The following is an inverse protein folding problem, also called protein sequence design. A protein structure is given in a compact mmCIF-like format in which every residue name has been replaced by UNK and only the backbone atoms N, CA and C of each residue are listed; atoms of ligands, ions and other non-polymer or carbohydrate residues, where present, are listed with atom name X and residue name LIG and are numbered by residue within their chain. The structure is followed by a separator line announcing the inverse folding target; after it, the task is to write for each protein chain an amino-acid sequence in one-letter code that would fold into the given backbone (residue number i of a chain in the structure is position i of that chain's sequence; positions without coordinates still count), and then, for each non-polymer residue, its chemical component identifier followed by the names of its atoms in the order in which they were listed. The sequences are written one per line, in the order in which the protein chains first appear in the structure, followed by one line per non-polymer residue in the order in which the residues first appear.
data_IF_307682390294
#
_entry.id   IF_307682390294
#
_cell.length_a   1.000
_cell.length_b   1.000
_cell.length_c   1.000
_cell.angle_alpha   90.00
_cell.angle_beta   90.00
_cell.angle_gamma   90.00
#
_symmetry.space_group_name_H-M   'P 1'
#
loop_
_entity.id
_entity.type
_entity.pdbx_description
1 polymer ?
#
# COMPACT_ATOMS: atom_id res chain seq x y z
N UNK A 1 57.66 2.67 14.36
CA UNK A 1 57.36 2.73 15.70
C UNK A 1 56.49 1.51 16.47
N UNK A 2 56.35 0.47 17.35
CA UNK A 2 55.62 -0.22 17.76
C UNK A 2 54.44 0.79 17.40
N UNK A 3 53.28 -0.94 16.84
CA UNK A 3 52.01 -0.19 16.92
C UNK A 3 50.95 -1.42 17.52
N UNK A 4 51.55 -1.53 19.34
CA UNK A 4 50.50 -2.60 19.64
C UNK A 4 49.24 -2.09 20.09
N UNK A 5 48.32 -2.05 19.57
CA UNK A 5 47.09 -1.08 19.98
C UNK A 5 46.14 -1.38 20.92
N UNK A 6 46.66 -2.20 21.71
CA UNK A 6 46.23 -2.67 23.31
C UNK A 6 46.98 -1.65 24.59
N UNK A 7 47.54 -0.51 23.80
CA UNK A 7 48.52 0.20 24.95
C UNK A 7 47.72 1.63 25.42
N UNK A 8 47.92 1.61 26.43
CA UNK A 8 47.31 2.92 27.27
C UNK A 8 47.43 4.14 26.19
N UNK A 9 48.62 4.38 25.18
CA UNK A 9 49.07 5.43 25.09
C UNK A 9 49.11 5.43 23.35
N UNK A 10 48.37 4.24 22.69
CA UNK A 10 47.77 4.16 21.29
C UNK A 10 47.08 5.04 21.01
N UNK A 11 47.14 6.64 20.20
CA UNK A 11 46.68 7.27 19.80
C UNK A 11 46.20 7.02 18.28
N UNK A 12 45.08 7.11 18.16
CA UNK A 12 44.08 6.46 16.76
C UNK A 12 42.95 5.64 17.09
N UNK A 13 42.12 5.57 16.10
CA UNK A 13 40.78 4.89 15.62
C UNK A 13 41.36 4.34 14.98
N UNK A 14 41.01 2.77 15.06
CA UNK A 14 41.34 1.63 14.12
C UNK A 14 40.42 1.14 13.16
N UNK A 15 39.20 0.71 13.88
CA UNK A 15 37.53 0.87 13.35
C UNK A 15 36.67 2.00 12.66
N UNK A 16 37.65 3.13 12.79
CA UNK A 16 37.37 4.21 12.60
C UNK A 16 35.64 4.58 13.19
N UNK A 17 35.44 4.16 14.77
CA UNK A 17 33.79 4.42 14.79
C UNK A 17 33.72 5.94 15.66
N UNK A 18 34.93 6.20 16.20
CA UNK A 18 34.77 7.89 16.49
C UNK A 18 35.59 7.85 17.60
N UNK A 19 35.70 6.80 18.30
CA UNK A 19 36.12 6.34 19.38
C UNK A 19 38.02 6.15 19.57
N UNK A 20 38.72 6.47 20.28
CA UNK A 20 40.61 6.34 20.51
C UNK A 20 40.84 5.23 21.17
N UNK A 21 41.25 4.35 20.25
CA UNK A 21 41.86 2.58 21.15
C UNK A 21 42.08 3.05 22.46
N UNK A 22 42.73 3.70 22.99
CA UNK A 22 42.96 4.10 24.40
C UNK A 22 41.83 4.42 25.20
N UNK A 23 40.80 5.29 24.61
CA UNK A 23 39.39 5.34 25.74
C UNK A 23 38.76 3.78 25.55
N UNK A 24 38.96 3.29 24.37
CA UNK A 24 37.84 2.09 24.30
C UNK A 24 38.79 0.55 25.15
N UNK A 25 39.80 0.61 25.53
CA UNK A 25 40.97 -0.03 25.79
C UNK A 25 40.40 -0.24 27.76
N UNK A 26 39.77 1.10 28.01
CA UNK A 26 39.39 1.74 29.41
C UNK A 26 37.80 1.25 29.96
N UNK A 27 37.07 1.07 28.94
CA UNK A 27 35.22 1.00 28.33
C UNK A 27 35.69 -0.45 28.43
N UNK A 28 34.24 -0.96 28.05
CA UNK A 28 33.72 -1.92 27.40
C UNK A 28 33.57 -2.26 25.82
N UNK A 29 33.98 -1.09 25.24
CA UNK A 29 34.00 -1.28 23.47
C UNK A 29 35.72 -1.90 23.22
N UNK A 30 35.55 -2.44 22.06
CA UNK A 30 36.41 -3.37 21.69
C UNK A 30 36.92 -2.22 20.53
N UNK A 31 38.52 -1.68 20.61
CA UNK A 31 38.97 -1.14 19.44
C UNK A 31 39.13 -1.37 18.36
N UNK A 32 39.03 -2.84 17.48
CA UNK A 32 38.49 -3.41 16.55
C UNK A 32 37.19 -4.00 16.26
N UNK A 33 36.53 -3.03 16.65
CA UNK A 33 34.71 -3.51 16.75
C UNK A 33 34.47 -2.67 16.54
N UNK A 34 33.85 -1.66 15.31
CA UNK A 34 33.19 -0.41 15.54
C UNK A 34 31.51 -0.64 16.14
N UNK A 35 31.18 -2.00 16.19
CA UNK A 35 29.61 -1.84 17.20
C UNK A 35 29.85 -3.12 18.27
N UNK A 36 30.45 -3.02 19.50
CA UNK A 36 30.95 -3.86 20.34
C UNK A 36 29.68 -4.65 20.54
N UNK A 37 28.60 -3.80 21.30
CA UNK A 37 27.40 -5.10 21.51
C UNK A 37 26.85 -5.50 20.40
N UNK A 38 27.02 -5.45 19.57
CA UNK A 38 26.26 -5.07 17.94
C UNK A 38 24.99 -5.00 17.61
N UNK A 39 24.99 -4.23 18.38
CA UNK A 39 23.51 -3.04 18.49
C UNK A 39 23.04 -2.54 17.16
N UNK A 40 23.92 -2.12 16.26
CA UNK A 40 23.89 -1.46 14.75
C UNK A 40 23.83 0.17 15.06
N UNK A 41 24.22 0.44 15.71
CA UNK A 41 24.76 1.80 15.98
C UNK A 41 26.21 1.35 17.09
N UNK A 42 27.14 2.71 15.99
CA UNK A 42 28.83 2.42 16.18
C UNK A 42 29.09 3.09 17.56
N UNK A 43 29.89 2.47 18.54
CA UNK A 43 30.03 2.66 19.53
C UNK A 43 30.49 4.14 20.04
N UNK A 44 30.66 5.20 19.48
CA UNK A 44 31.46 6.52 19.22
C UNK A 44 29.82 7.37 19.10
N UNK A 45 29.17 6.77 17.93
CA UNK A 45 27.51 7.59 17.51
C UNK A 45 27.02 7.08 18.83
N UNK A 46 26.91 6.20 20.07
CA UNK A 46 26.03 5.22 20.74
C UNK A 46 26.44 6.49 22.32
N UNK A 47 27.85 7.19 22.55
CA UNK A 47 28.08 8.06 23.66
C UNK A 47 27.95 9.09 23.03
N UNK A 48 28.25 10.17 21.47
CA UNK A 48 26.91 11.31 20.97
C UNK A 48 25.91 11.50 22.07
N UNK A 49 25.72 12.23 22.03
CA UNK A 49 24.35 13.13 22.33
C UNK A 49 23.47 13.00 21.85
N UNK A 50 23.70 12.83 20.33
CA UNK A 50 22.37 12.49 19.48
C UNK A 50 21.88 11.27 19.42
N UNK A 51 23.08 10.18 19.76
CA UNK A 51 21.95 8.63 19.86
C UNK A 51 21.68 8.87 21.51
N UNK A 52 22.61 8.93 22.14
CA UNK A 52 22.15 8.80 23.64
C UNK A 52 21.85 7.22 24.20
N UNK A 53 22.73 6.11 23.43
CA UNK A 53 22.57 4.52 23.73
C UNK A 53 23.76 4.50 24.50
N UNK A 54 23.90 2.93 24.93
CA UNK A 54 24.62 2.62 25.87
C UNK A 54 25.67 1.45 25.03
N UNK A 55 26.89 1.67 24.65
CA UNK A 55 27.56 0.97 23.85
C UNK A 55 27.85 -0.92 24.75
N UNK A 56 27.83 -0.77 25.76
CA UNK A 56 28.25 -1.60 26.71
C UNK A 56 27.16 -2.81 27.00
N UNK A 57 25.25 -1.99 26.69
CA UNK A 57 24.57 -2.59 27.36
C UNK A 57 24.12 -4.24 26.56
N UNK A 58 24.38 -4.41 25.70
CA UNK A 58 23.67 -5.18 24.46
C UNK A 58 24.96 -6.40 23.93
N UNK A 59 26.16 -6.48 24.96
CA UNK A 59 27.04 -7.04 24.97
C UNK A 59 26.29 -9.17 24.80
N UNK A 60 25.37 -9.02 25.17
CA UNK A 60 24.65 -10.29 25.55
C UNK A 60 24.91 -11.18 24.17
N UNK A 61 25.17 -12.17 24.61
CA UNK A 61 25.50 -13.67 23.35
C UNK A 61 24.04 -14.45 23.65
N UNK A 62 23.66 -14.89 23.17
CA UNK A 62 22.76 -16.19 23.12
C UNK A 62 23.52 -17.04 21.97
N UNK A 63 23.46 -18.50 22.93
CA UNK A 63 24.48 -19.77 22.46
C UNK A 63 23.50 -20.78 21.87
N UNK A 64 23.16 -20.96 21.07
CA UNK A 64 22.03 -21.93 20.77
C UNK A 64 22.99 -23.53 20.41
N UNK A 65 22.78 -24.68 20.48
CA UNK A 65 23.12 -25.64 20.03
C UNK A 65 22.39 -26.34 18.91
N UNK A 66 23.53 -26.85 17.89
CA UNK A 66 22.69 -27.31 16.47
C UNK A 66 22.27 -28.30 16.85
N UNK A 67 21.01 -29.45 16.44
CA UNK A 67 20.75 -30.22 16.56
C UNK A 67 20.89 -31.01 15.20
N UNK A 68 20.52 -30.18 13.84
CA UNK A 68 20.17 -31.03 12.96
C UNK A 68 20.84 -29.94 11.50
N UNK A 69 20.99 -30.22 10.84
CA UNK A 69 21.15 -28.97 9.39
C UNK A 69 20.98 -30.43 7.84
N UNK A 70 19.19 -29.81 7.57
CA UNK A 70 19.05 -30.39 6.29
C UNK A 70 19.42 -28.95 4.97
N UNK A 71 20.15 -29.38 4.02
CA UNK A 71 20.51 -28.31 3.11
C UNK A 71 19.47 -28.65 1.83
N UNK A 72 18.82 -29.53 2.05
CA UNK A 72 17.67 -29.59 0.81
C UNK A 72 16.50 -28.19 0.97
N UNK A 73 16.36 -27.77 1.94
CA UNK A 73 15.37 -27.43 2.81
C UNK A 73 16.18 -25.55 3.40
N UNK A 74 17.31 -26.00 3.52
CA UNK A 74 18.38 -24.97 3.75
C UNK A 74 17.91 -24.41 5.25
N UNK A 75 17.90 -25.87 6.02
CA UNK A 75 17.21 -25.54 7.49
C UNK A 75 17.64 -26.03 8.66
N UNK A 76 18.07 -24.92 9.39
CA UNK A 76 18.77 -25.36 10.65
C UNK A 76 17.83 -25.37 11.78
N UNK A 77 18.26 -26.60 13.06
CA UNK A 77 17.47 -26.91 13.88
C UNK A 77 18.15 -26.73 15.09
N UNK A 78 17.58 -26.06 16.40
CA UNK A 78 18.22 -25.66 17.11
C UNK A 78 17.86 -26.44 18.21
N UNK A 79 18.32 -26.40 19.59
CA UNK A 79 17.87 -27.07 20.62
C UNK A 79 16.86 -26.06 20.97
N UNK A 80 16.56 -24.88 20.74
CA UNK A 80 15.40 -24.07 21.50
C UNK A 80 15.69 -22.80 20.79
N UNK A 81 14.06 -22.33 20.22
CA UNK A 81 14.21 -20.66 19.62
C UNK A 81 13.93 -19.84 20.76
N UNK A 82 14.32 -20.08 21.98
CA UNK A 82 13.60 -18.89 22.70
C UNK A 82 14.41 -18.04 22.73
N UNK A 83 13.66 -16.72 23.00
CA UNK A 83 14.89 -15.51 22.84
C UNK A 83 15.12 -14.40 22.41
N UNK A 84 14.78 -15.72 20.69
CA UNK A 84 15.32 -15.11 19.53
C UNK A 84 13.96 -14.55 19.03
N UNK A 85 14.36 -12.81 18.34
CA UNK A 85 13.01 -12.16 17.85
C UNK A 85 12.31 -13.09 16.71
N UNK A 86 11.09 -13.76 16.55
CA UNK A 86 10.04 -14.58 15.50
C UNK A 86 10.33 -13.69 14.48
N UNK A 87 10.36 -12.40 13.94
CA UNK A 87 10.66 -11.86 12.48
C UNK A 87 11.82 -10.95 12.83
N UNK A 88 12.85 -11.83 11.77
CA UNK A 88 13.76 -11.45 11.36
C UNK A 88 14.27 -10.33 10.53
N UNK A 89 12.86 -10.32 9.64
CA UNK A 89 12.96 -9.32 8.54
C UNK A 89 12.65 -7.32 9.60
N UNK A 90 13.70 -6.74 9.65
CA UNK A 90 14.27 -5.34 9.82
C UNK A 90 14.07 -4.75 8.56
N UNK A 91 13.60 -4.15 8.64
CA UNK A 91 13.60 -2.96 6.87
C UNK A 91 14.99 -2.15 7.22
N UNK A 92 15.81 -1.71 8.17
CA UNK A 92 17.13 -1.48 8.81
C UNK A 92 17.79 -2.07 7.88
N UNK A 93 17.83 -3.53 8.41
CA UNK A 93 18.82 -4.62 8.18
C UNK A 93 19.30 -4.52 6.65
N UNK A 94 20.33 -3.81 6.41
CA UNK A 94 20.67 -4.04 4.64
C UNK A 94 21.69 -5.01 4.49
N UNK A 95 21.44 -6.31 4.62
CA UNK A 95 22.11 -7.55 4.89
C UNK A 95 23.01 -7.69 5.47
N UNK A 96 22.97 -7.34 6.74
CA UNK A 96 23.72 -7.71 7.90
C UNK A 96 23.63 -8.83 8.27
N UNK A 97 24.42 -9.61 8.91
CA UNK A 97 24.76 -10.75 9.29
C UNK A 97 23.64 -11.21 11.17
N UNK A 98 22.99 -11.56 10.50
CA UNK A 98 21.75 -11.84 12.17
C UNK A 98 22.33 -13.06 12.85
N UNK A 99 23.09 -13.97 12.72
CA UNK A 99 23.65 -15.05 13.43
C UNK A 99 24.88 -15.61 12.91
N UNK A 100 26.15 -16.30 14.09
CA UNK A 100 26.73 -16.68 13.30
C UNK A 100 27.74 -18.14 14.06
N UNK A 101 27.68 -18.92 12.43
CA UNK A 101 27.89 -20.67 13.66
C UNK A 101 29.51 -20.51 14.19
N UNK A 102 29.60 -20.84 15.30
CA UNK A 102 31.00 -21.12 15.52
C UNK A 102 31.65 -22.48 15.16
N UNK A 103 32.84 -22.49 15.00
CA UNK A 103 33.32 -23.64 14.46
C UNK A 103 34.46 -23.88 15.55
N UNK A 104 34.82 -24.92 15.76
CA UNK A 104 35.86 -25.71 16.93
C UNK A 104 36.95 -24.42 17.06
N UNK A 105 37.45 -24.25 15.88
CA UNK A 105 38.70 -23.43 16.67
C UNK A 105 38.16 -22.05 16.45
N UNK A 106 37.41 -21.74 17.41
CA UNK A 106 36.37 -20.22 17.56
C UNK A 106 36.15 -19.16 16.52
N UNK A 107 36.28 -20.21 15.37
CA UNK A 107 35.73 -18.73 13.66
C UNK A 107 34.36 -18.98 13.97
N UNK A 108 33.42 -17.61 14.18
CA UNK A 108 32.47 -17.14 13.39
C UNK A 108 32.53 -17.10 12.14
N UNK A 109 31.41 -17.70 11.71
CA UNK A 109 31.04 -17.39 9.87
C UNK A 109 29.63 -16.88 9.88
N UNK A 110 29.57 -15.61 9.41
CA UNK A 110 28.41 -14.86 9.57
C UNK A 110 27.02 -15.94 8.59
N UNK A 111 25.16 -15.75 8.76
CA UNK A 111 24.40 -16.05 8.11
C UNK A 111 23.36 -15.23 8.12
N UNK A 112 22.38 -15.35 7.48
CA UNK A 112 20.55 -14.95 7.77
C UNK A 112 20.22 -16.00 7.37
N UNK A 113 18.55 -15.62 8.28
CA UNK A 113 17.54 -16.27 7.57
C UNK A 113 16.31 -16.05 7.79
N UNK A 114 15.47 -16.13 7.10
CA UNK A 114 13.90 -15.93 6.26
C UNK A 114 12.85 -15.80 7.04
N UNK A 115 13.20 -16.76 8.10
CA UNK A 115 11.92 -17.45 9.46
C UNK A 115 12.39 -18.35 10.23
N UNK A 116 11.58 -18.16 11.12
CA UNK A 116 11.78 -19.07 12.24
C UNK A 116 10.50 -19.75 12.27
N UNK A 117 10.30 -21.15 12.62
CA UNK A 117 9.00 -22.11 12.76
C UNK A 117 9.81 -23.76 13.78
N UNK A 118 8.79 -23.04 14.75
CA UNK A 118 9.42 -23.53 15.98
C UNK A 118 10.93 -23.32 16.53
N UNK A 119 11.28 -24.45 16.55
CA UNK A 119 13.02 -24.55 16.70
C UNK A 119 13.57 -24.64 15.71
N UNK A 120 13.10 -24.19 14.13
CA UNK A 120 13.99 -24.49 13.18
C UNK A 120 14.13 -23.14 12.29
N UNK A 121 15.45 -22.79 12.23
CA UNK A 121 15.58 -21.30 11.01
C UNK A 121 15.31 -22.04 9.81
N UNK A 122 14.82 -21.26 8.69
CA UNK A 122 14.52 -21.72 7.61
C UNK A 122 14.77 -20.55 6.39
N UNK A 123 15.10 -20.68 5.31
CA UNK A 123 16.12 -20.21 4.52
C UNK A 123 17.20 -19.49 4.83
N UNK A 124 17.97 -20.44 5.07
CA UNK A 124 19.16 -20.20 5.97
C UNK A 124 19.91 -20.12 4.40
N UNK A 125 20.38 -18.38 4.38
CA UNK A 125 21.40 -18.39 3.24
C UNK A 125 22.73 -18.97 2.87
N UNK A 126 23.29 -19.51 4.19
CA UNK A 126 25.00 -19.59 4.42
C UNK A 126 24.42 -21.35 5.10
N UNK A 127 24.78 -22.09 4.25
CA UNK A 127 25.36 -23.53 4.62
C UNK A 127 26.54 -23.50 5.99
N UNK A 128 26.05 -24.94 6.68
CA UNK A 128 26.03 -25.35 8.20
C UNK A 128 27.39 -25.41 7.83
N UNK A 129 28.63 -24.91 8.56
CA UNK A 129 29.98 -25.93 8.52
C UNK A 129 30.04 -27.17 9.37
N UNK A 130 31.19 -28.20 8.56
CA UNK A 130 30.96 -29.56 9.00
C UNK A 130 31.34 -29.42 10.45
N UNK A 131 32.55 -28.46 10.78
CA UNK A 131 33.07 -28.46 12.27
C UNK A 131 31.96 -27.37 13.70
N UNK A 132 31.40 -26.45 12.69
CA UNK A 132 30.14 -25.62 13.75
C UNK A 132 29.53 -26.96 14.26
N UNK A 133 29.15 -26.51 15.84
CA UNK A 133 28.81 -27.54 16.92
C UNK A 133 27.37 -26.47 17.10
N UNK A 134 27.39 -24.91 17.67
CA UNK A 134 27.18 -24.13 18.22
C UNK A 134 26.95 -23.06 17.15
N UNK A 135 25.42 -21.94 17.66
CA UNK A 135 25.21 -20.52 16.77
C UNK A 135 25.12 -20.05 17.90
N UNK A 136 25.91 -18.54 17.83
CA UNK A 136 25.93 -17.30 18.75
C UNK A 136 25.23 -16.55 17.83
N UNK A 137 23.89 -15.19 18.38
CA UNK A 137 22.79 -14.86 17.90
C UNK A 137 23.65 -13.33 18.62
N UNK A 138 24.28 -12.66 17.96
CA UNK A 138 25.09 -11.54 18.27
C UNK A 138 24.08 -10.15 17.59
N UNK A 139 24.24 -9.16 18.09
CA UNK A 139 22.71 -8.22 17.73
C UNK A 139 21.73 -8.26 18.49
N UNK A 140 21.20 -7.59 19.74
CA UNK A 140 19.88 -7.38 20.30
C UNK A 140 19.21 -6.50 20.30
N UNK A 141 19.77 -5.68 19.86
CA UNK A 141 18.42 -4.06 19.42
C UNK A 141 17.45 -4.66 18.52
N UNK A 142 17.49 -5.23 17.77
CA UNK A 142 16.21 -5.76 17.21
C UNK A 142 15.52 -7.28 17.09
N UNK A 143 15.92 -7.62 18.53
CA UNK A 143 14.55 -8.37 19.33
C UNK A 143 13.68 -7.32 19.92
N UNK A 144 13.89 -6.37 19.60
CA UNK A 144 12.55 -4.80 19.91
C UNK A 144 10.93 -5.71 19.10
N UNK A 145 10.23 -5.35 20.65
CA UNK A 145 8.75 -5.60 20.28
C UNK A 145 7.93 -4.37 20.17
N UNK A 146 7.39 -3.87 19.26
CA UNK A 146 7.00 -2.63 18.94
C UNK A 146 5.53 -3.01 19.42
N UNK A 147 4.99 -3.73 19.32
CA UNK A 147 3.82 -3.89 20.45
C UNK A 147 3.26 -3.41 21.65
N UNK A 148 2.66 -1.96 21.60
CA UNK A 148 2.29 -1.10 22.48
C UNK A 148 1.83 -1.54 23.77
N UNK A 149 2.82 -1.41 25.14
CA UNK A 149 3.18 -2.00 26.23
C UNK A 149 3.38 -3.25 25.94
N UNK A 150 4.19 -3.80 25.62
CA UNK A 150 5.46 -5.02 25.72
C UNK A 150 6.46 -4.59 26.59
N UNK A 151 7.19 -5.51 27.04
CA UNK A 151 8.47 -5.37 27.80
C UNK A 151 9.51 -5.92 27.07
N UNK A 152 10.45 -4.97 26.26
CA UNK A 152 11.38 -5.52 25.86
C UNK A 152 12.78 -5.72 27.03
N UNK A 153 13.13 -6.69 27.03
CA UNK A 153 14.80 -6.75 28.01
C UNK A 153 15.45 -5.51 27.32
N UNK A 154 16.48 -4.80 28.45
CA UNK A 154 17.08 -3.73 28.21
C UNK A 154 18.38 -3.83 27.05
N UNK A 155 18.40 -4.96 26.83
CA UNK A 155 19.41 -5.12 25.80
C UNK A 155 18.56 -5.69 24.25
N UNK A 156 17.29 -5.44 24.55
CA UNK A 156 16.13 -5.47 23.05
C UNK A 156 15.66 -4.04 22.46
N UNK A 157 16.39 -3.27 22.90
CA UNK A 157 15.91 -1.63 22.92
C UNK A 157 16.46 -0.46 23.48
N UNK A 158 17.89 -1.11 23.57
CA UNK A 158 19.16 0.25 24.13
C UNK A 158 19.20 1.03 23.09
N UNK A 159 19.43 0.93 21.82
CA UNK A 159 19.79 1.34 20.48
C UNK A 159 18.54 2.00 19.68
N UNK A 160 17.15 1.11 20.01
CA UNK A 160 16.42 1.78 19.08
C UNK A 160 15.17 2.26 19.86
N UNK A 161 15.21 2.80 20.93
CA UNK A 161 14.07 3.21 21.54
C UNK A 161 13.00 4.26 21.26
N UNK A 162 12.32 3.40 21.28
CA UNK A 162 11.28 4.11 20.15
C UNK A 162 9.09 4.30 20.78
N UNK A 163 9.56 6.06 21.38
CA UNK A 163 8.40 6.54 22.59
C UNK A 163 7.22 6.12 21.82
N UNK A 164 6.55 6.44 20.45
CA UNK A 164 5.36 6.14 20.35
C UNK A 164 4.67 4.88 19.29
N UNK A 165 6.22 3.80 18.73
CA UNK A 165 5.85 2.73 18.33
C UNK A 165 5.30 2.56 17.45
N UNK A 166 5.79 3.59 16.75
CA UNK A 166 5.75 3.85 15.08
C UNK A 166 6.60 3.31 14.03
N UNK A 167 7.90 2.77 14.49
CA UNK A 167 8.90 1.73 13.78
C UNK A 167 10.02 2.41 13.49
N UNK A 168 10.39 3.79 14.02
CA UNK A 168 11.61 4.91 14.23
C UNK A 168 12.14 4.89 15.45
N UNK A 169 13.16 4.81 15.82
CA UNK A 169 13.84 5.46 17.02
C UNK A 169 13.87 6.42 17.28
N UNK A 170 13.60 7.40 18.31
CA UNK A 170 13.84 8.60 18.81
C UNK A 170 14.89 9.45 18.16
N UNK A 171 16.19 8.90 18.02
CA UNK A 171 17.35 9.53 17.88
C UNK A 171 17.46 9.59 16.13
N UNK A 172 16.49 9.24 15.24
CA UNK A 172 16.55 8.60 13.90
C UNK A 172 15.70 10.14 13.03
N UNK A 173 14.44 10.08 14.05
CA UNK A 173 13.52 11.08 13.84
C UNK A 173 14.20 12.19 14.41
N UNK A 174 15.13 12.61 15.49
CA UNK A 174 15.53 13.57 16.09
C UNK A 174 16.52 14.54 15.11
N UNK A 175 17.17 13.27 14.36
CA UNK A 175 18.61 13.52 13.28
C UNK A 175 18.31 13.66 12.30
N UNK A 176 16.59 13.54 11.60
CA UNK A 176 16.44 13.04 10.30
C UNK A 176 17.21 12.09 9.22
N UNK A 177 17.27 10.74 10.02
CA UNK A 177 18.42 9.82 10.05
C UNK A 177 18.20 9.86 8.06
N UNK A 178 17.21 9.17 7.79
CA UNK A 178 16.56 8.79 6.71
C UNK A 178 15.78 10.57 5.57
N UNK A 179 16.45 11.49 6.23
CA UNK A 179 15.98 12.64 5.37
C UNK A 179 15.07 13.63 6.05
N UNK A 180 13.97 13.05 6.34
CA UNK A 180 12.65 13.57 6.63
C UNK A 180 12.58 13.93 8.41
N UNK A 181 12.73 15.42 9.16
CA UNK A 181 11.93 15.44 10.42
C UNK A 181 10.44 14.75 10.66
N UNK A 182 10.28 13.85 12.02
CA UNK A 182 9.59 13.60 12.60
C UNK A 182 9.35 13.43 13.93
N UNK A 183 8.95 13.52 14.87
CA UNK A 183 8.33 13.96 16.25
C UNK A 183 8.40 12.47 16.97
N UNK A 184 9.21 12.12 17.96
CA UNK A 184 9.67 10.89 18.62
C UNK A 184 8.66 10.90 19.81
N UNK A 185 7.39 11.26 19.72
CA UNK A 185 6.20 10.68 20.60
C UNK A 185 4.69 11.45 19.59
N UNK A 186 4.76 10.94 18.82
CA UNK A 186 3.53 10.88 17.53
C UNK A 186 4.10 10.31 16.79
N UNK A 187 2.95 9.17 16.07
CA UNK A 187 3.51 8.39 15.21
C UNK A 187 3.07 8.31 13.90
N UNK A 188 2.32 9.61 13.77
CA UNK A 188 2.03 10.13 12.53
C UNK A 188 1.84 11.86 13.05
N UNK A 189 3.04 12.27 12.92
CA UNK A 189 3.86 13.84 13.04
C UNK A 189 2.59 15.04 12.33
N UNK A 190 2.45 14.68 11.24
CA UNK A 190 1.37 16.07 10.66
C UNK A 190 -0.05 15.83 10.60
N UNK A 191 -0.47 14.17 11.44
CA UNK A 191 -1.79 14.08 11.34
C UNK A 191 -2.52 14.06 10.20
N UNK A 192 -1.95 13.26 8.78
CA UNK A 192 -2.93 13.14 8.09
C UNK A 192 -3.31 11.60 7.64
N UNK A 193 -2.81 11.02 8.72
CA UNK A 193 -3.17 9.53 8.59
C UNK A 193 -2.52 8.29 8.32
N UNK A 194 -1.16 8.65 7.87
CA UNK A 194 -0.27 7.87 7.58
C UNK A 194 0.74 7.82 8.46
N UNK A 195 1.71 6.78 8.93
CA UNK A 195 2.62 6.66 10.02
C UNK A 195 3.69 7.52 9.35
N UNK A 196 4.87 7.73 10.45
CA UNK A 196 5.92 8.14 9.88
C UNK A 196 7.17 7.26 9.58
N UNK A 197 7.10 6.19 9.52
CA UNK A 197 8.04 5.24 9.13
C UNK A 197 7.10 4.70 7.55
N UNK A 198 5.74 4.86 7.59
CA UNK A 198 5.22 4.40 6.51
C UNK A 198 5.66 5.45 5.21
N UNK A 199 5.80 6.68 5.66
CA UNK A 199 5.96 8.07 4.73
C UNK A 199 7.64 7.65 4.30
N UNK A 200 8.06 7.53 5.24
CA UNK A 200 9.38 7.38 5.02
C UNK A 200 9.85 6.50 3.79
N UNK A 201 9.59 5.59 4.01
CA UNK A 201 9.68 4.14 2.91
C UNK A 201 8.78 4.76 1.63
N UNK A 202 8.26 5.28 1.61
CA UNK A 202 7.48 5.65 0.58
C UNK A 202 8.11 6.62 0.05
N UNK A 203 8.83 7.18 0.17
CA UNK A 203 9.95 8.50 -0.39
C UNK A 203 9.05 10.15 0.14
N UNK A 204 8.22 10.00 1.24
CA UNK A 204 7.35 11.41 1.67
C UNK A 204 7.65 11.97 3.24
N UNK A 205 7.34 12.89 3.21
CA UNK A 205 7.83 13.87 4.15
C UNK A 205 6.77 13.90 5.46
N UNK A 206 6.93 13.10 6.49
CA UNK A 206 5.99 13.18 7.51
C UNK A 206 5.91 14.02 8.08
N UNK A 207 6.25 15.54 7.95
CA UNK A 207 5.67 16.53 8.76
C UNK A 207 4.71 17.60 7.16
N UNK A 208 4.40 16.99 6.29
CA UNK A 208 3.70 17.45 5.31
C UNK A 208 2.95 16.60 5.01
N UNK A 209 1.50 17.33 5.80
CA UNK A 209 0.17 16.43 5.69
C UNK A 209 -0.25 16.03 4.51
N UNK A 210 0.18 16.51 3.28
CA UNK A 210 -0.48 16.73 1.81
C UNK A 210 0.42 15.70 1.09
N UNK A 211 1.97 15.48 1.35
CA UNK A 211 3.05 14.59 0.82
C UNK A 211 2.72 13.36 1.54
N UNK A 212 2.04 12.65 0.60
CA UNK A 212 1.66 11.03 1.33
C UNK A 212 0.73 10.02 0.15
N UNK A 213 0.85 9.00 0.15
CA UNK A 213 0.31 8.28 -0.76
C UNK A 213 -1.16 7.16 -0.42
N UNK A 214 -2.08 7.64 0.54
CA UNK A 214 -2.77 7.20 1.37
C UNK A 214 -4.21 7.63 0.36
N UNK A 215 -4.88 6.86 -0.83
CA UNK A 215 -5.44 7.01 -1.69
C UNK A 215 -6.65 5.97 -1.18
N UNK A 216 -7.53 5.98 -0.69
CA UNK A 216 -8.71 5.00 -0.32
C UNK A 216 -9.77 5.14 -1.53
N UNK A 217 -9.90 6.04 -2.55
CA UNK A 217 -10.82 5.25 -3.68
C UNK A 217 -10.10 5.01 -5.40
N UNK A 218 -9.16 5.15 -5.02
CA UNK A 218 -7.46 4.79 -6.48
C UNK A 218 -7.96 5.77 -7.62
N UNK A 219 -8.65 7.34 -7.25
CA UNK A 219 -8.62 8.38 -8.13
C UNK A 219 -7.36 8.90 -8.79
N UNK A 220 -6.12 8.84 -7.71
CA UNK A 220 -5.19 9.08 -7.82
C UNK A 220 -4.42 10.63 -7.32
N UNK A 221 -6.03 11.19 -6.18
CA UNK A 221 -5.29 12.18 -4.77
C UNK A 221 -5.17 11.06 -4.10
N UNK A 222 -4.07 11.80 -3.01
CA UNK A 222 -4.73 11.67 -1.76
C UNK A 222 -5.53 11.98 -0.01
N UNK A 223 -5.91 10.99 -0.02
CA UNK A 223 -7.43 10.89 1.21
C UNK A 223 -7.16 12.49 2.19
N UNK A 224 -5.94 13.40 2.75
CA UNK A 224 -6.21 14.24 2.91
C UNK A 224 -5.89 15.84 2.35
N UNK A 225 -5.47 15.14 0.76
CA UNK A 225 -5.75 16.47 -0.29
C UNK A 225 -6.91 16.40 -0.41
N UNK A 226 -8.04 15.27 -0.29
CA UNK A 226 -9.47 15.31 -0.61
C UNK A 226 -10.21 16.09 0.20
N UNK A 227 -9.73 15.69 1.27
CA UNK A 227 -10.52 16.27 2.43
C UNK A 227 -10.33 17.36 2.95
N UNK A 228 -9.20 18.02 2.84
CA UNK A 228 -8.63 19.02 3.35
C UNK A 228 -8.28 20.34 1.91
N UNK A 229 -8.48 21.75 2.62
CA UNK A 229 -8.43 22.75 1.11
C UNK A 229 -7.05 23.54 1.40
N UNK A 230 -5.80 24.09 0.69
CA UNK A 230 -5.16 24.57 0.47
C UNK A 230 -3.59 23.94 0.60
N UNK A 231 -4.23 22.05 0.32
CA UNK A 231 -2.90 21.59 -0.42
C UNK A 231 -1.91 22.24 -1.61
N UNK A 232 -1.06 22.14 -1.70
CA UNK A 232 -0.40 22.68 -2.71
C UNK A 232 -0.35 21.68 -4.31
N UNK A 233 -0.50 22.36 -5.34
CA UNK A 233 -1.37 21.08 -6.58
C UNK A 233 -0.03 20.68 -7.25
N UNK A 234 0.50 20.22 -6.41
CA UNK A 234 2.31 19.80 -6.84
C UNK A 234 2.16 18.48 -6.16
N UNK A 235 1.23 18.38 -5.03
CA UNK A 235 1.22 16.63 -4.46
C UNK A 235 0.32 15.82 -4.85
N UNK A 236 -1.16 16.85 -5.51
CA UNK A 236 -2.09 16.32 -6.00
C UNK A 236 -1.67 15.69 -7.36
N UNK A 237 -1.77 16.59 -8.58
CA UNK A 237 -1.39 15.80 -9.73
C UNK A 237 -0.75 16.92 -10.49
N UNK A 238 0.50 17.46 -9.86
CA UNK A 238 1.22 18.80 -10.57
C UNK A 238 0.28 19.88 -10.56
N UNK A 239 1.02 21.13 -10.83
CA UNK A 239 0.66 22.40 -10.79
C UNK A 239 1.80 23.78 -10.78
N UNK A 240 1.71 24.55 -10.87
CA UNK A 240 2.47 25.91 -10.73
C UNK A 240 2.54 26.40 -9.51
N UNK A 241 2.39 25.68 -8.50
CA UNK A 241 2.92 25.81 -7.12
C UNK A 241 1.78 26.67 -6.48
N UNK A 242 0.42 26.65 -7.01
CA UNK A 242 -1.04 27.02 -6.99
C UNK A 242 -1.89 26.31 -5.45
N UNK A 243 -2.18 26.73 -4.51
CA UNK A 243 -2.54 25.67 -3.31
C UNK A 243 -4.26 25.52 -3.93
N UNK A 244 -4.39 24.36 -3.87
CA UNK A 244 -5.58 23.86 -3.84
C UNK A 244 -6.96 24.22 -3.02
N UNK A 245 -8.53 24.48 -3.88
CA UNK A 245 -9.66 25.44 -3.68
C UNK A 245 -10.68 24.13 -3.58
N UNK A 246 -10.34 23.22 -3.63
CA UNK A 246 -11.37 21.96 -3.53
C UNK A 246 -11.77 20.80 -2.60
N UNK A 247 -13.00 20.76 -2.68
CA UNK A 247 -12.92 19.27 -1.45
C UNK A 247 -13.90 18.31 -2.07
N UNK A 248 -12.57 17.16 -2.07
CA UNK A 248 -13.50 16.08 -2.35
C UNK A 248 -13.82 14.66 -1.67
N UNK A 249 -14.24 14.16 -1.84
CA UNK A 249 -15.09 12.95 -1.22
C UNK A 249 -13.64 11.47 -1.27
N UNK A 250 -12.71 11.80 -0.26
CA UNK A 250 -11.28 10.47 -0.20
C UNK A 250 -11.96 8.94 -0.38
N UNK A 251 -13.26 8.90 -0.55
CA UNK A 251 -13.54 7.40 -0.51
C UNK A 251 -15.02 7.00 -2.03
N UNK A 252 -14.98 8.30 -2.82
CA UNK A 252 -15.85 8.13 -3.05
C UNK A 252 -14.79 8.57 -5.08
N UNK A 253 -14.79 8.23 -5.93
CA UNK A 253 -13.73 8.52 -7.14
C UNK A 253 -14.35 9.46 -7.58
N UNK A 254 -15.83 9.87 -7.65
CA UNK A 254 -16.17 10.85 -8.40
C UNK A 254 -17.07 11.90 -7.85
N UNK A 255 -16.77 12.48 -7.16
CA UNK A 255 -17.40 13.21 -6.11
C UNK A 255 -18.93 14.49 -6.25
N UNK A 256 -18.71 14.29 -7.45
CA UNK A 256 -19.95 14.86 -8.36
C UNK A 256 -21.10 13.93 -9.24
N UNK A 257 -20.21 13.07 -9.53
CA UNK A 257 -21.15 11.65 -10.39
C UNK A 257 -21.26 12.38 -11.71
N UNK A 258 -20.61 13.18 -12.62
CA UNK A 258 -20.45 13.66 -13.41
C UNK A 258 -19.77 12.70 -14.13
N UNK A 259 -18.79 11.04 -14.16
CA UNK A 259 -18.12 10.63 -15.07
C UNK A 259 -16.96 10.51 -15.30
N UNK A 260 -16.27 11.23 -14.93
CA UNK A 260 -14.92 11.68 -14.92
C UNK A 260 -14.59 11.42 -12.99
N UNK A 261 -13.57 11.47 -12.57
CA UNK A 261 -12.78 10.76 -11.12
C UNK A 261 -12.04 12.57 -11.01
N UNK A 262 -12.10 12.25 -9.91
CA UNK A 262 -12.25 13.85 -8.98
C UNK A 262 -10.42 13.78 -9.53
N UNK A 263 -9.35 13.34 -9.26
CA UNK A 263 -8.19 13.24 -9.70
C UNK A 263 -7.82 13.96 -11.61
N UNK A 264 -8.91 13.00 -12.12
CA UNK A 264 -8.84 13.30 -13.64
C UNK A 264 -9.80 14.43 -13.98
N UNK A 265 -10.10 15.33 -13.03
CA UNK A 265 -11.43 16.75 -13.16
C UNK A 265 -9.74 17.97 -12.88
N UNK A 266 -8.82 17.68 -11.35
CA UNK A 266 -7.93 18.65 -11.74
C UNK A 266 -6.88 18.69 -12.44
N UNK A 267 -6.55 17.51 -14.00
CA UNK A 267 -5.57 17.13 -15.13
C UNK A 267 -6.25 18.64 -15.93
N UNK A 268 -7.69 18.05 -15.97
CA UNK A 268 -8.29 18.47 -17.15
C UNK A 268 -8.73 20.29 -16.68
N UNK A 269 -9.03 20.30 -15.49
CA UNK A 269 -9.22 21.98 -14.85
C UNK A 269 -10.35 22.33 -15.34
N UNK A 270 -11.69 21.13 -14.67
CA UNK A 270 -12.62 21.19 -14.59
C UNK A 270 -12.75 21.02 -12.95
N UNK A 271 -14.07 21.11 -12.62
CA UNK A 271 -14.40 21.54 -11.02
C UNK A 271 -14.93 20.02 -10.34
N UNK A 272 -14.60 19.13 -9.93
CA UNK A 272 -14.94 18.31 -8.88
C UNK A 272 -15.96 17.87 -8.35
N UNK A 273 -16.65 19.42 -7.95
CA UNK A 273 -17.35 19.51 -6.85
C UNK A 273 -18.61 20.34 -7.42
N UNK A 274 -18.98 20.19 -8.78
CA UNK A 274 -19.87 21.23 -9.39
C UNK A 274 -20.61 20.80 -10.12
N UNK A 275 -21.39 19.52 -10.11
CA UNK A 275 -22.43 18.93 -11.16
C UNK A 275 -21.58 19.01 -12.33
N UNK A 276 -21.46 17.76 -13.00
CA UNK A 276 -21.71 17.07 -13.85
C UNK A 276 -21.40 17.20 -15.26
N UNK A 277 -21.37 18.71 -15.44
CA UNK A 277 -21.63 19.23 -16.54
C UNK A 277 -20.42 20.24 -17.15
N UNK A 278 -19.86 20.24 -16.50
CA UNK A 278 -18.18 20.79 -16.58
C UNK A 278 -17.43 19.57 -16.71
N UNK A 279 -17.45 18.26 -16.42
CA UNK A 279 -16.63 17.19 -16.71
C UNK A 279 -16.38 17.42 -18.41
N UNK A 280 -14.92 16.88 -18.69
CA UNK A 280 -14.68 16.60 -19.91
C UNK A 280 -14.76 15.39 -19.83
N UNK A 281 -16.22 14.67 -20.33
CA UNK A 281 -15.61 13.53 -20.83
C UNK A 281 -15.44 13.45 -21.90
N UNK A 282 -14.30 11.98 -22.42
CA UNK A 282 -14.15 12.04 -23.90
C UNK A 282 -15.43 12.26 -24.83
N UNK A 283 -15.39 12.77 -25.86
CA UNK A 283 -16.01 13.02 -26.75
C UNK A 283 -17.45 11.46 -26.72
N UNK A 284 -18.66 11.19 -26.62
CA UNK A 284 -19.24 10.28 -27.17
C UNK A 284 -20.56 10.60 -27.35
N UNK A 285 -21.12 10.35 -28.50
CA UNK A 285 -22.14 11.10 -29.60
C UNK A 285 -23.52 10.72 -29.33
N UNK A 286 -23.01 9.06 -28.86
CA UNK A 286 -24.50 8.25 -28.96
C UNK A 286 -24.56 8.33 -27.66
N UNK A 287 -23.56 8.47 -26.79
CA UNK A 287 -24.13 8.09 -25.28
C UNK A 287 -24.29 6.79 -24.99
N UNK A 288 -23.59 5.80 -25.11
CA UNK A 288 -23.63 4.36 -24.87
C UNK A 288 -22.46 3.87 -23.99
N UNK A 289 -21.38 4.25 -23.23
CA UNK A 289 -20.52 4.62 -22.38
C UNK A 289 -19.18 4.35 -22.75
N UNK A 290 -18.82 4.47 -24.44
CA UNK A 290 -17.48 4.21 -25.38
C UNK A 290 -17.40 5.50 -25.56
N UNK A 291 -16.16 6.02 -25.54
CA UNK A 291 -15.84 7.40 -26.65
C UNK A 291 -15.50 7.01 -28.21
N UNK A 292 -15.89 8.19 -28.83
CA UNK A 292 -15.99 8.01 -30.07
C UNK A 292 -14.41 8.01 -30.56
N UNK A 293 -13.61 7.96 -29.86
CA UNK A 293 -11.75 7.57 -30.52
C UNK A 293 -11.52 6.55 -30.11
N UNK A 294 -12.44 5.61 -29.43
CA UNK A 294 -11.79 3.93 -28.58
C UNK A 294 -13.13 3.52 -29.61
N UNK A 295 -14.17 3.99 -30.17
CA UNK A 295 -15.61 3.29 -30.75
C UNK A 295 -14.42 3.26 -32.47
N UNK A 296 -14.05 4.41 -32.66
CA UNK A 296 -13.00 4.35 -34.23
C UNK A 296 -11.95 3.09 -33.90
N UNK A 297 -11.69 3.16 -33.16
CA UNK A 297 -10.46 2.35 -32.83
C UNK A 297 -10.99 0.83 -32.87
N UNK A 298 -12.08 0.34 -32.68
CA UNK A 298 -12.84 -1.13 -32.16
C UNK A 298 -13.66 -1.90 -33.47
N UNK A 299 -13.78 0.03 -33.78
CA UNK A 299 -15.02 -0.56 -34.82
C UNK A 299 -16.77 -0.71 -34.39
N UNK A 300 -16.51 0.13 -33.30
CA UNK A 300 -18.41 0.38 -33.11
C UNK A 300 -18.70 1.44 -33.55
N UNK A 301 -20.02 2.03 -34.12
CA UNK A 301 -20.57 3.07 -34.57
C UNK A 301 -20.55 4.18 -33.48
N UNK A 302 -19.82 5.55 -33.24
CA UNK A 302 -20.08 6.12 -32.29
C UNK A 302 -20.89 7.24 -32.50
N UNK A 303 -22.41 6.81 -33.66
CA UNK A 303 -23.41 7.46 -34.00
C UNK A 303 -24.73 6.81 -33.16
N UNK A 304 -23.89 5.44 -33.43
CA UNK A 304 -25.70 4.23 -32.93
C UNK A 304 -25.37 3.52 -31.45
N UNK A 305 -25.43 3.82 -30.43
CA UNK A 305 -25.39 3.11 -29.09
C UNK A 305 -25.14 1.44 -28.89
N UNK A 306 -25.97 0.76 -30.72
CA UNK A 306 -26.02 -0.65 -30.41
C UNK A 306 -25.83 -0.71 -32.07
N UNK A 307 -24.73 -0.95 -32.03
CA UNK A 307 -23.81 -1.31 -33.61
C UNK A 307 -24.41 -2.47 -33.86
N UNK A 308 -25.13 -3.58 -33.53
CA UNK A 308 -25.78 -5.10 -34.01
C UNK A 308 -27.41 -4.76 -34.28
N UNK A 309 -27.48 -3.79 -33.02
CA UNK A 309 -28.83 -4.11 -32.45
C UNK A 309 -29.68 -4.83 -32.30
N UNK A 310 -28.89 -5.66 -31.27
CA UNK A 310 -29.46 -6.99 -30.76
C UNK A 310 -30.00 -6.28 -29.41
N UNK A 311 -30.50 -5.26 -29.07
CA UNK A 311 -30.97 -4.85 -27.47
C UNK A 311 -30.06 -4.53 -26.53
N UNK A 312 -28.48 -4.47 -26.19
CA UNK A 312 -27.84 -4.20 -25.70
C UNK A 312 -26.89 -3.31 -25.67
N UNK A 313 -26.45 -2.10 -25.24
CA UNK A 313 -25.74 -0.87 -25.97
C UNK A 313 -23.64 -1.51 -25.78
N UNK A 314 -23.09 -1.00 -27.05
CA UNK A 314 -21.69 -1.46 -27.30
C UNK A 314 -21.13 -1.17 -25.93
N UNK A 315 -21.33 0.05 -24.98
CA UNK A 315 -20.55 -0.29 -23.98
C UNK A 315 -21.16 -1.36 -22.71
N UNK A 316 -22.47 -1.24 -23.11
CA UNK A 316 -22.33 -2.76 -21.80
C UNK A 316 -21.56 -3.87 -22.50
N UNK A 317 -21.57 -4.05 -23.84
CA UNK A 317 -21.10 -5.47 -24.29
C UNK A 317 -19.52 -5.53 -24.33
N UNK A 318 -18.92 -4.43 -24.56
CA UNK A 318 -17.59 -4.32 -24.36
C UNK A 318 -17.19 -3.16 -23.29
N UNK A 319 -16.82 -3.47 -22.48
CA UNK A 319 -16.31 -2.61 -21.03
C UNK A 319 -14.86 -2.27 -20.90
N UNK A 320 -14.41 -1.13 -20.37
CA UNK A 320 -13.39 -0.78 -20.78
C UNK A 320 -12.58 -1.43 -20.54
N UNK A 321 -11.90 -2.61 -19.93
CA UNK A 321 -11.21 -3.46 -19.76
C UNK A 321 -10.64 -3.99 -20.99
N UNK A 322 -11.81 -4.35 -21.94
CA UNK A 322 -11.98 -5.12 -23.24
C UNK A 322 -11.30 -3.92 -24.49
N UNK A 323 -11.48 -2.74 -24.25
CA UNK A 323 -10.87 -2.15 -25.24
C UNK A 323 -9.43 -2.32 -26.23
N UNK A 324 -8.68 -2.75 -25.40
CA UNK A 324 -7.61 -2.67 -26.08
C UNK A 324 -7.57 -4.31 -26.74
N UNK A 325 -8.00 -5.23 -26.04
CA UNK A 325 -8.55 -6.57 -26.73
C UNK A 325 -8.95 -6.33 -27.88
N UNK A 326 -9.99 -5.18 -28.44
CA UNK A 326 -11.47 -5.23 -29.35
C UNK A 326 -12.16 -6.17 -28.76
N UNK A 327 -12.58 -6.05 -27.72
CA UNK A 327 -13.93 -6.82 -27.40
C UNK A 327 -13.60 -8.51 -27.16
N UNK A 328 -12.74 -8.69 -26.98
CA UNK A 328 -12.47 -10.35 -27.33
C UNK A 328 -12.71 -10.41 -25.81
N UNK A 329 -13.33 -12.14 -25.94
CA UNK A 329 -13.67 -12.51 -24.62
C UNK A 329 -14.33 -11.34 -23.55
N UNK A 330 -14.83 -10.23 -24.05
CA UNK A 330 -16.00 -9.31 -23.02
C UNK A 330 -17.55 -10.39 -23.16
N UNK A 331 -18.34 -10.31 -22.37
CA UNK A 331 -19.53 -10.97 -22.21
C UNK A 331 -20.67 -11.19 -23.05
N UNK A 332 -20.34 -10.38 -23.58
CA UNK A 332 -21.18 -9.92 -25.14
C UNK A 332 -20.40 -10.05 -25.68
N UNK A 333 -20.88 -9.38 -27.80
CA UNK A 333 -20.21 -8.95 -28.82
C UNK A 333 -21.06 -7.67 -29.40
N UNK A 334 -20.91 -6.77 -29.37
CA UNK A 334 -21.13 -5.57 -29.88
C UNK A 334 -21.46 -5.74 -31.28
N UNK A 335 -21.11 -6.90 -32.22
CA UNK A 335 -21.25 -7.13 -33.66
C UNK A 335 -21.89 -8.43 -33.83
N UNK A 336 -22.36 -8.99 -32.97
CA UNK A 336 -23.45 -10.26 -33.03
C UNK A 336 -24.40 -9.95 -32.06
N UNK A 337 -25.44 -10.01 -32.78
CA UNK A 337 -27.35 -9.47 -31.94
C UNK A 337 -27.95 -10.87 -31.60
N UNK A 338 -26.91 -11.69 -31.46
CA UNK A 338 -27.46 -13.32 -31.17
C UNK A 338 -27.20 -13.39 -29.21
N UNK A 339 -25.79 -13.32 -29.42
CA UNK A 339 -25.92 -13.47 -27.79
C UNK A 339 -25.97 -12.32 -26.73
N UNK A 340 -26.72 -11.44 -27.05
CA UNK A 340 -27.80 -10.52 -26.29
C UNK A 340 -29.03 -11.08 -25.76
N UNK A 341 -29.87 -10.34 -25.15
CA UNK A 341 -31.03 -10.63 -24.67
C UNK A 341 -32.22 -11.47 -25.51
N UNK A 342 -32.31 -12.65 -25.53
CA UNK A 342 -33.52 -13.14 -25.90
C UNK A 342 -35.06 -12.33 -26.29
N UNK A 343 -35.37 -12.10 -27.47
CA UNK A 343 -35.90 -11.44 -28.16
C UNK A 343 -37.90 -11.30 -27.34
N UNK A 344 -37.91 -11.61 -25.83
CA UNK A 344 -39.49 -11.80 -25.49
C UNK A 344 -39.27 -11.85 -24.01
N UNK A 345 -38.10 -11.39 -23.39
CA UNK A 345 -38.39 -12.39 -21.48
C UNK A 345 -37.63 -11.06 -21.10
N UNK A 346 -37.82 -10.22 -20.63
CA UNK A 346 -37.26 -8.93 -19.52
C UNK A 346 -37.46 -9.60 -17.87
N UNK A 347 -36.78 -10.59 -17.48
CA UNK A 347 -37.32 -11.36 -15.93
C UNK A 347 -36.72 -10.11 -14.92
N UNK A 348 -37.52 -9.52 -14.41
CA UNK A 348 -37.41 -8.69 -13.08
C UNK A 348 -37.38 -9.21 -11.58
N UNK A 349 -36.41 -9.65 -10.93
CA UNK A 349 -36.73 -10.92 -9.73
C UNK A 349 -36.22 -9.82 -8.02
N UNK A 350 -37.82 -9.27 -7.53
CA UNK A 350 -37.45 -8.48 -6.68
C UNK A 350 -37.06 -9.47 -5.79
N UNK A 351 -36.18 -9.73 -4.70
CA UNK A 351 -36.10 -10.98 -3.52
C UNK A 351 -35.92 -9.85 -2.32
N UNK A 352 -36.45 -9.49 -1.18
CA UNK A 352 -36.77 -8.56 -0.18
C UNK A 352 -35.93 -9.72 0.65
N UNK A 353 -34.61 -9.02 0.79
CA UNK A 353 -33.61 -9.13 1.66
C UNK A 353 -33.13 -8.69 3.07
N UNK A 354 -34.12 -7.94 3.40
CA UNK A 354 -34.83 -6.59 4.81
C UNK A 354 -35.91 -6.76 5.21
N UNK A 355 -35.49 -6.96 6.57
CA UNK A 355 -36.56 -6.75 7.70
C UNK A 355 -37.40 -5.08 7.51
N UNK A 356 -38.54 -5.01 7.23
CA UNK A 356 -39.64 -4.02 7.27
C UNK A 356 -40.57 -3.57 6.14
N UNK A 357 -39.98 -4.22 5.19
CA UNK A 357 -40.92 -3.98 3.78
C UNK A 357 -42.62 -4.15 3.98
N UNK A 358 -42.97 -3.22 4.24
CA UNK A 358 -44.44 -3.38 3.71
C UNK A 358 -45.15 -4.22 2.37
N UNK A 359 -45.82 -5.61 2.56
CA UNK A 359 -46.15 -6.19 1.54
C UNK A 359 -47.71 -5.62 1.09
N UNK A 360 -48.20 -4.32 1.59
CA UNK A 360 -49.29 -3.98 1.67
C UNK A 360 -49.26 -2.94 0.74
N UNK A 361 -48.36 -2.34 0.25
CA UNK A 361 -47.90 -1.18 -0.54
C UNK A 361 -48.41 -1.32 -2.17
N UNK A 362 -48.77 -0.93 -2.88
CA UNK A 362 -49.00 -1.08 -4.44
C UNK A 362 -47.37 -0.63 -4.56
N UNK A 363 -46.84 -1.40 -5.76
CA UNK A 363 -45.83 -1.72 -6.40
C UNK A 363 -45.53 -0.85 -7.72
N UNK A 364 -44.99 0.20 -8.17
CA UNK A 364 -44.96 0.54 -9.80
C UNK A 364 -44.02 0.45 -10.17
N UNK A 365 -43.81 -0.45 -11.39
CA UNK A 365 -42.46 -0.37 -12.31
C UNK A 365 -42.74 1.26 -12.94
N UNK A 366 -41.40 1.31 -13.77
CA UNK A 366 -41.51 2.20 -14.92
C UNK A 366 -39.85 1.65 -15.52
N UNK A 367 -40.25 1.72 -17.09
CA UNK A 367 -39.17 1.87 -18.07
C UNK A 367 -39.11 3.32 -18.53
N UNK A 368 -37.20 3.49 -18.81
CA UNK A 368 -37.37 4.39 -19.57
C UNK A 368 -36.89 4.46 -21.20
N UNK A 369 -37.76 4.30 -22.04
CA UNK A 369 -37.15 3.96 -23.30
C UNK A 369 -36.79 5.81 -24.02
N UNK A 370 -35.52 5.53 -24.54
CA UNK A 370 -35.08 6.45 -24.75
C UNK A 370 -35.33 6.87 -26.59
N UNK A 371 -36.56 7.48 -26.53
CA UNK A 371 -37.32 7.31 -27.71
C UNK A 371 -36.92 8.53 -29.03
N UNK A 372 -36.25 9.29 -28.81
CA UNK A 372 -35.61 10.04 -29.24
C UNK A 372 -34.42 11.02 -29.00
N UNK A 373 -33.55 10.88 -29.69
CA UNK A 373 -32.08 11.70 -29.77
C UNK A 373 -31.92 13.24 -30.46
N UNK A 374 -31.46 14.10 -29.35
CA UNK A 374 -32.01 15.24 -28.88
C UNK A 374 -30.31 16.16 -29.88
N UNK A 375 -29.65 15.57 -29.75
CA UNK A 375 -28.38 15.59 -30.99
C UNK A 375 -27.20 16.40 -29.69
N UNK A 376 -27.36 15.74 -28.66
CA UNK A 376 -26.36 15.81 -27.39
C UNK A 376 -26.35 14.45 -26.40
N UNK A 377 -27.78 14.05 -26.45
CA UNK A 377 -28.37 12.73 -25.74
C UNK A 377 -29.78 12.61 -25.89
N UNK A 378 -29.77 11.18 -25.78
CA UNK A 378 -31.46 10.85 -26.02
C UNK A 378 -32.13 11.00 -24.64
N UNK A 379 -33.30 11.65 -24.87
CA UNK A 379 -34.37 12.49 -24.27
C UNK A 379 -35.30 11.34 -24.08
N UNK A 380 -35.86 11.43 -22.91
CA UNK A 380 -36.98 10.86 -22.62
C UNK A 380 -38.00 11.72 -22.95
N UNK A 381 -39.15 10.70 -23.69
CA UNK A 381 -40.31 11.50 -24.13
C UNK A 381 -41.45 10.91 -22.96
N UNK A 382 -41.46 12.30 -22.24
CA UNK A 382 -42.67 12.28 -20.53
C UNK A 382 -43.82 11.90 -21.49
N UNK A 383 -44.53 12.21 -22.80
CA UNK A 383 -45.81 11.82 -22.66
C UNK A 383 -45.99 10.43 -22.86
N UNK A 384 -45.32 9.38 -22.49
CA UNK A 384 -45.34 7.81 -22.91
C UNK A 384 -45.44 7.42 -21.93
N UNK A 385 -44.82 8.16 -20.75
CA UNK A 385 -44.93 7.79 -19.58
C UNK A 385 -46.10 7.10 -18.51
N UNK A 386 -46.66 5.55 -18.80
CA UNK A 386 -47.34 5.02 -18.04
C UNK A 386 -46.49 3.94 -16.51
N UNK A 387 -47.62 4.94 -15.54
CA UNK A 387 -47.41 3.94 -14.00
C UNK A 387 -48.35 2.64 -14.47
N UNK A 388 -47.55 1.63 -14.11
CA UNK A 388 -47.99 0.58 -14.45
C UNK A 388 -47.75 -0.24 -12.98
N UNK A 389 -49.27 -0.94 -12.30
CA UNK A 389 -48.95 -1.22 -10.84
C UNK A 389 -48.47 -2.86 -11.26
N UNK A 390 -47.78 -3.28 -10.75
CA UNK A 390 -47.50 -4.92 -10.70
C UNK A 390 -47.45 -5.33 -9.78
N UNK A 391 -48.52 -6.67 -9.67
CA UNK A 391 -48.27 -7.54 -8.96
C UNK A 391 -47.84 -9.03 -8.90
N UNK A 392 -47.30 -10.30 -7.88
CA UNK A 392 -47.00 -11.16 -7.93
C UNK A 392 -47.10 -11.78 -9.38
N UNK A 393 -46.02 -12.51 -9.88
CA UNK A 393 -46.72 -13.09 -11.22
C UNK A 393 -46.81 -12.52 -12.49
N UNK A 394 -46.82 -10.65 -12.65
CA UNK A 394 -47.53 -9.75 -13.16
C UNK A 394 -46.43 -10.17 -14.51
N UNK A 395 -47.35 -9.65 -15.96
CA UNK A 395 -46.33 -9.44 -17.39
C UNK A 395 -46.98 -8.30 -17.97
N UNK A 396 -46.29 -8.04 -18.67
CA UNK A 396 -47.33 -6.82 -20.10
C UNK A 396 -46.36 -6.88 -21.18
N UNK A 397 -47.10 -6.19 -21.86
CA UNK A 397 -46.51 -6.31 -23.56
C UNK A 397 -46.81 -4.57 -24.14
N UNK A 398 -46.55 -4.05 -23.09
CA UNK A 398 -46.54 -1.87 -23.17
C UNK A 398 -45.18 -1.94 -23.11
N UNK A 399 -44.36 -1.34 -23.87
CA UNK A 399 -42.83 -0.83 -24.03
C UNK A 399 -41.91 -2.14 -24.94
N UNK A 400 -42.39 -2.97 -25.58
CA UNK A 400 -41.72 -3.82 -26.44
C UNK A 400 -41.11 -3.00 -27.72
N UNK A 401 -39.83 -2.72 -27.58
CA UNK A 401 -39.19 -2.08 -29.22
C UNK A 401 -39.36 -3.23 -29.92
N UNK A 402 -40.65 -2.59 -30.80
CA UNK A 402 -40.63 -3.77 -32.07
C UNK A 402 -40.26 -2.76 -33.29
N UNK A 403 -39.39 -3.32 -34.40
CA UNK A 403 -38.74 -2.38 -35.64
C UNK A 403 -39.72 -2.50 -36.63
N UNK A 404 -41.50 -3.15 -36.20
CA UNK A 404 -42.72 -2.46 -37.33
C UNK A 404 -43.18 -1.48 -37.04
N UNK A 405 -42.60 -0.93 -36.05
CA UNK A 405 -43.61 0.71 -35.37
C UNK A 405 -42.59 2.37 -35.74
N UNK A 406 -41.39 1.35 -36.10
CA UNK A 406 -40.64 2.81 -36.09
C UNK A 406 -40.33 3.29 -37.79
#
# INVERSE_FOLDING_TARGET
GETDPTRIEDAGDFDNDGLDNWEENMTCTLWNVTDTDGGGVSDGDELDLSHATDPCLSTVEIEKQILSWNSADSALTLNSTTGLNPNPHDWRQHGAPMAYYVSTNGSRTPFMFGSMQADTLRDVDVAKPNNASTVVFLNFSWCWNATAGAFNEPHCDDDYIDTDGDGLADWEEFLATWGYLSLPNMSDTDGDGVDDLNEILNETDPSIACDNNLDSDGDGLNDYFESTIGCPLNFGMGGNGTLDTYYTMWNVTDTDNGGVGDGQEYVDGTNPQNNSADDLNPLDTDGDGIPDTIEQQIGTDWLDPDTDGGGVPDGQECAPEYWDLGCVDADGNPWDPNDDIDDNMLYFVAQNTSSGVDPTQKHYWRWHTYDSYTGVSWGVNTTLVGYTEMYPEWSTLQGVSDSFFW
#
